data_IF_921091270929
#
_entry.id   IF_921091270929
#
_cell.length_a   1.000
_cell.length_b   1.000
_cell.length_c   1.000
_cell.angle_alpha   90.00
_cell.angle_beta   90.00
_cell.angle_gamma   90.00
#
_symmetry.space_group_name_H-M   'P 1'
#
loop_
_entity.id
_entity.type
_entity.pdbx_description
1 polymer ?
#
# COMPACT_ATOMS: atom_id res chain seq x y z
N UNK A 1 33.66 7.37 -6.33
CA UNK A 1 33.42 6.34 -6.54
C UNK A 1 32.58 5.82 -7.24
N UNK A 2 32.51 5.16 -8.25
CA UNK A 2 31.36 5.04 -9.16
C UNK A 2 30.31 3.83 -8.04
N UNK A 3 29.07 4.23 -8.06
CA UNK A 3 28.03 3.57 -7.65
C UNK A 3 27.84 1.84 -8.67
N UNK A 4 27.95 1.02 -7.99
CA UNK A 4 27.76 -0.31 -8.44
C UNK A 4 26.49 -0.35 -9.62
N UNK A 5 26.90 -0.92 -10.63
CA UNK A 5 25.49 -1.33 -11.60
C UNK A 5 24.81 -2.14 -11.31
N UNK A 6 23.39 -2.27 -11.29
CA UNK A 6 22.36 -3.24 -10.70
C UNK A 6 21.68 -3.48 -12.62
N UNK A 7 22.08 -4.97 -12.59
CA UNK A 7 21.45 -4.98 -13.95
C UNK A 7 20.18 -5.78 -13.52
N UNK A 8 19.00 -5.57 -14.49
CA UNK A 8 18.05 -6.31 -14.25
C UNK A 8 17.33 -6.84 -15.50
N UNK A 9 16.81 -7.80 -15.41
CA UNK A 9 16.23 -8.30 -17.11
C UNK A 9 14.73 -7.21 -16.99
N UNK A 10 14.32 -7.29 -17.56
CA UNK A 10 12.99 -7.11 -18.25
C UNK A 10 12.15 -7.77 -19.67
N UNK A 11 11.07 -7.97 -19.62
CA UNK A 11 10.44 -9.20 -20.32
C UNK A 11 10.03 -8.35 -21.21
N UNK A 12 10.00 -8.72 -22.72
CA UNK A 12 10.20 -8.15 -24.12
C UNK A 12 9.34 -7.34 -24.34
N UNK A 13 8.23 -7.22 -23.83
CA UNK A 13 6.98 -6.23 -24.33
C UNK A 13 7.38 -4.91 -23.33
N UNK A 14 7.95 -5.06 -22.12
CA UNK A 14 7.90 -3.63 -21.52
C UNK A 14 9.69 -3.06 -22.10
N UNK A 15 10.40 -3.97 -22.15
CA UNK A 15 11.32 -3.47 -23.07
C UNK A 15 11.78 -2.56 -24.24
N UNK A 16 10.53 -3.21 -24.76
CA UNK A 16 9.89 -2.65 -26.29
C UNK A 16 9.31 -1.24 -26.03
N UNK A 17 8.53 -0.91 -25.15
CA UNK A 17 7.73 0.19 -24.30
C UNK A 17 8.92 1.63 -23.96
N UNK A 18 9.76 0.87 -22.92
CA UNK A 18 10.88 1.72 -23.18
C UNK A 18 11.86 1.93 -23.92
N UNK A 19 12.29 1.49 -24.78
CA UNK A 19 13.06 2.12 -26.17
C UNK A 19 11.81 2.52 -26.76
N UNK A 20 10.95 2.54 -26.90
CA UNK A 20 9.74 3.62 -27.53
C UNK A 20 9.64 4.98 -27.19
N UNK A 21 10.00 4.94 -25.92
CA UNK A 21 9.82 6.09 -24.75
C UNK A 21 11.41 6.79 -25.21
N UNK A 22 12.27 6.11 -25.01
CA UNK A 22 13.63 6.68 -25.10
C UNK A 22 14.12 6.83 -26.49
N UNK A 23 13.67 6.07 -27.69
CA UNK A 23 13.38 6.99 -28.82
C UNK A 23 12.89 8.35 -29.17
N UNK A 24 11.66 8.46 -28.48
CA UNK A 24 10.78 9.70 -28.57
C UNK A 24 11.88 10.58 -28.08
N UNK A 25 12.15 10.38 -26.54
CA UNK A 25 12.73 11.23 -25.77
C UNK A 25 14.31 11.60 -26.63
N UNK A 26 14.64 11.04 -27.43
CA UNK A 26 16.18 11.01 -28.20
C UNK A 26 17.42 10.64 -26.85
N UNK A 27 16.95 9.90 -25.88
CA UNK A 27 17.71 9.41 -24.78
C UNK A 27 18.29 8.09 -24.62
N UNK A 28 18.99 7.59 -23.72
CA UNK A 28 19.41 6.12 -23.30
C UNK A 28 18.53 5.39 -22.99
N UNK A 29 18.20 4.45 -22.92
CA UNK A 29 17.00 3.35 -22.28
C UNK A 29 17.76 3.30 -21.30
N UNK A 30 18.86 3.26 -20.37
CA UNK A 30 19.31 3.15 -19.50
C UNK A 30 18.85 5.01 -18.41
N UNK A 31 18.62 5.91 -19.15
CA UNK A 31 18.40 7.34 -18.52
C UNK A 31 17.49 6.86 -17.74
N UNK A 32 15.88 6.48 -18.79
CA UNK A 32 14.67 6.25 -18.65
C UNK A 32 14.86 5.13 -17.53
N UNK A 33 15.38 4.14 -17.81
CA UNK A 33 15.19 3.20 -16.65
C UNK A 33 15.79 3.90 -15.25
N UNK A 34 16.35 4.51 -15.21
CA UNK A 34 17.44 5.21 -13.99
C UNK A 34 15.94 6.13 -13.57
N UNK A 35 15.50 6.89 -14.41
CA UNK A 35 14.46 8.32 -14.04
C UNK A 35 13.16 7.58 -13.60
N UNK A 36 12.59 5.97 -14.23
CA UNK A 36 11.44 5.65 -13.66
C UNK A 36 11.51 5.04 -12.11
N UNK A 37 12.85 4.60 -11.82
CA UNK A 37 13.40 3.78 -10.62
C UNK A 37 13.17 4.80 -9.68
N UNK A 38 14.35 5.87 -9.85
CA UNK A 38 14.53 7.45 -9.39
C UNK A 38 13.03 7.63 -8.61
N UNK A 39 11.71 8.14 -9.54
CA UNK A 39 10.79 8.63 -9.60
C UNK A 39 9.77 7.66 -8.72
N UNK A 40 9.45 6.26 -9.11
CA UNK A 40 9.09 5.48 -8.31
C UNK A 40 9.63 5.20 -6.70
N UNK A 41 11.00 5.12 -6.58
CA UNK A 41 11.22 5.32 -5.21
C UNK A 41 11.03 6.59 -3.97
N UNK A 42 10.95 7.83 -4.79
CA UNK A 42 10.75 8.76 -4.23
C UNK A 42 8.90 9.31 -3.99
N UNK A 43 8.76 8.37 -4.72
CA UNK A 43 7.31 8.44 -4.38
C UNK A 43 6.42 7.54 -3.75
N UNK A 44 6.55 6.18 -3.81
CA UNK A 44 6.24 4.95 -3.25
C UNK A 44 6.47 5.57 -1.34
N UNK A 45 6.88 5.49 -0.70
CA UNK A 45 7.36 6.46 0.28
C UNK A 45 6.20 6.92 0.90
N UNK A 46 6.08 8.08 0.44
CA UNK A 46 5.08 9.06 0.60
C UNK A 46 3.74 8.79 0.36
N UNK A 47 3.28 7.97 -0.71
CA UNK A 47 1.85 7.52 -0.68
C UNK A 47 2.10 6.62 0.38
N UNK A 48 2.60 5.62 1.24
CA UNK A 48 2.06 4.57 1.81
C UNK A 48 2.49 5.75 3.04
N UNK A 49 2.76 6.86 3.15
CA UNK A 49 2.70 7.63 4.22
C UNK A 49 1.31 8.11 4.42
N UNK A 50 0.89 8.87 3.66
CA UNK A 50 -0.11 9.34 3.33
C UNK A 50 -1.25 8.46 3.52
N UNK A 51 -1.54 7.01 3.00
CA UNK A 51 -2.49 6.32 3.34
C UNK A 51 -2.18 6.09 4.94
N UNK A 52 -0.96 5.51 5.28
CA UNK A 52 -1.12 5.37 6.86
C UNK A 52 -1.90 6.29 7.80
N UNK A 53 -1.69 7.85 7.46
CA UNK A 53 -1.88 8.88 8.06
C UNK A 53 -3.85 9.21 7.48
N UNK A 54 -3.92 8.67 6.50
CA UNK A 54 -5.31 8.70 6.11
C UNK A 54 -6.28 7.79 6.94
N UNK A 55 -5.44 6.33 7.22
CA UNK A 55 -6.50 5.46 8.12
C UNK A 55 -6.19 5.90 9.49
N UNK A 56 -5.15 6.50 10.09
CA UNK A 56 -5.08 7.10 11.05
C UNK A 56 -6.06 7.76 11.62
N UNK A 57 -6.55 8.76 10.14
CA UNK A 57 -7.76 9.54 10.80
C UNK A 57 -8.79 9.40 10.96
N UNK A 58 -8.97 7.75 9.79
CA UNK A 58 -9.92 7.96 9.76
C UNK A 58 -10.79 7.01 11.37
N UNK A 59 -9.97 6.25 11.51
CA UNK A 59 -10.19 5.16 12.85
C UNK A 59 -10.28 6.78 14.10
N UNK A 60 -9.68 7.56 14.13
CA UNK A 60 -10.33 8.76 14.69
C UNK A 60 -11.76 8.96 14.53
N UNK A 61 -12.13 9.27 13.40
CA UNK A 61 -13.18 9.95 13.35
C UNK A 61 -14.41 8.37 13.37
N UNK A 62 -14.07 7.97 13.72
CA UNK A 62 -15.06 6.55 13.72
C UNK A 62 -14.98 6.40 15.71
N UNK A 63 -14.08 6.80 15.97
CA UNK A 63 -14.10 7.03 17.73
C UNK A 63 -14.77 7.79 18.15
N UNK A 64 -14.36 9.48 17.52
CA UNK A 64 -15.33 10.03 17.84
C UNK A 64 -16.93 9.96 17.94
N UNK A 65 -17.08 9.61 16.52
CA UNK A 65 -18.91 9.21 16.15
C UNK A 65 -19.08 8.03 17.25
N UNK A 66 -18.63 7.20 17.54
CA UNK A 66 -18.87 6.04 18.68
C UNK A 66 -19.26 6.72 19.87
N UNK A 67 -18.57 7.45 20.51
CA UNK A 67 -18.28 8.02 21.60
C UNK A 67 -19.20 9.58 21.94
N UNK A 68 -19.79 10.21 20.74
CA UNK A 68 -20.69 10.64 20.31
C UNK A 68 -22.33 10.75 20.11
N UNK A 69 -21.98 9.00 19.39
CA UNK A 69 -23.34 8.31 19.68
C UNK A 69 -23.85 7.84 21.27
N UNK A 70 -22.75 7.38 21.93
CA UNK A 70 -22.83 7.39 23.11
C UNK A 70 -23.66 7.97 24.20
N UNK A 71 -22.74 9.55 23.58
CA UNK A 71 -23.25 10.56 24.70
C UNK A 71 -25.22 10.68 24.27
N UNK A 72 -25.12 11.03 23.14
CA UNK A 72 -26.45 10.68 21.97
C UNK A 72 -27.43 9.79 22.97
N UNK A 73 -26.94 8.80 22.89
CA UNK A 73 -27.97 7.13 23.46
C UNK A 73 -28.26 7.43 25.02
N UNK A 74 -26.88 8.22 25.92
CA UNK A 74 -27.10 8.54 27.61
C UNK A 74 -27.90 9.67 27.49
N UNK A 75 -28.15 10.68 26.69
CA UNK A 75 -29.24 11.55 26.93
C UNK A 75 -30.63 11.37 26.76
N UNK A 76 -30.96 10.81 25.45
CA UNK A 76 -32.07 10.21 24.31
C UNK A 76 -33.11 9.06 25.12
N UNK A 77 -32.75 8.82 26.44
CA UNK A 77 -33.27 7.00 26.92
C UNK A 77 -34.85 6.76 26.56
N UNK A 78 -35.01 7.00 25.52
CA UNK A 78 -36.31 6.55 24.61
C UNK A 78 -36.10 5.82 23.35
N UNK A 79 -34.93 5.49 22.82
CA UNK A 79 -34.83 4.97 21.73
C UNK A 79 -33.52 3.21 21.63
N UNK A 80 -33.85 2.43 22.80
CA UNK A 80 -32.52 2.19 23.09
C UNK A 80 -32.73 0.94 22.14
N UNK A 81 -33.53 0.19 21.46
CA UNK A 81 -32.96 -0.77 20.34
C UNK A 81 -32.58 -0.25 19.24
N UNK A 82 -32.58 1.06 18.53
CA UNK A 82 -32.38 1.45 17.53
C UNK A 82 -30.41 2.28 17.72
N UNK A 83 -30.76 2.44 18.67
CA UNK A 83 -29.14 3.04 19.59
C UNK A 83 -28.40 1.53 19.44
N UNK A 84 -28.86 0.71 20.33
CA UNK A 84 -28.04 -0.44 20.41
C UNK A 84 -26.98 -0.97 19.06
N UNK A 85 -28.22 -1.28 18.59
CA UNK A 85 -27.68 -2.08 16.53
C UNK A 85 -27.16 -0.79 16.10
N UNK A 86 -26.79 0.68 16.47
CA UNK A 86 -25.94 1.18 15.65
C UNK A 86 -24.49 1.16 16.65
N UNK A 87 -24.78 0.98 17.76
CA UNK A 87 -23.37 1.13 18.50
C UNK A 87 -22.78 -0.46 18.14
N UNK A 88 -23.30 -1.75 18.23
CA UNK A 88 -22.91 -2.96 17.68
C UNK A 88 -22.48 -2.75 16.49
N UNK A 89 -22.92 -2.43 15.10
CA UNK A 89 -22.60 -2.45 13.12
C UNK A 89 -21.14 -0.94 14.16
N UNK A 90 -21.03 0.24 14.68
CA UNK A 90 -20.29 0.46 14.57
C UNK A 90 -18.77 0.03 14.87
N UNK A 91 -19.09 -0.81 15.76
CA UNK A 91 -18.02 -1.51 16.75
C UNK A 91 -17.73 -2.91 15.71
N UNK A 92 -18.68 -3.16 14.98
CA UNK A 92 -17.97 -4.40 13.70
C UNK A 92 -17.41 -3.52 12.55
N UNK A 93 -17.55 -2.82 12.62
CA UNK A 93 -17.03 -1.87 11.58
C UNK A 93 -15.57 -1.15 11.54
N UNK A 94 -15.02 -0.80 12.90
CA UNK A 94 -14.05 -0.91 13.83
C UNK A 94 -13.21 -1.76 14.11
N UNK A 95 -13.66 -3.40 14.28
CA UNK A 95 -13.09 -4.39 14.38
C UNK A 95 -12.98 -4.69 12.89
N UNK A 96 -13.62 -4.78 11.59
CA UNK A 96 -13.20 -4.89 10.43
C UNK A 96 -12.05 -3.76 10.02
N UNK A 97 -12.15 -2.63 10.15
CA UNK A 97 -10.79 -2.06 9.89
C UNK A 97 -9.79 -2.07 10.71
N UNK A 98 -9.59 -2.74 11.94
CA UNK A 98 -8.32 -2.99 13.06
C UNK A 98 -8.24 -4.50 12.13
N UNK A 99 -8.63 -5.14 11.55
CA UNK A 99 -8.50 -6.18 10.62
C UNK A 99 -7.95 -6.02 9.20
N UNK A 100 -8.29 -5.03 8.83
CA UNK A 100 -7.69 -4.44 7.05
C UNK A 100 -6.53 -3.90 7.47
N UNK A 101 -6.14 -3.13 8.90
CA UNK A 101 -5.00 -2.17 9.44
C UNK A 101 -3.89 -3.25 9.31
N UNK A 102 -4.53 -4.46 10.32
CA UNK A 102 -3.85 -5.47 10.79
C UNK A 102 -2.73 -6.39 8.98
N UNK A 103 -4.08 -6.68 8.08
CA UNK A 103 -3.28 -6.93 7.09
C UNK A 103 -2.95 -5.88 6.08
N UNK A 104 -3.11 -4.70 6.51
CA UNK A 104 -2.58 -3.47 5.39
C UNK A 104 -1.01 -2.88 6.42
N UNK A 105 -0.68 -3.23 7.73
CA UNK A 105 0.50 -3.16 8.11
C UNK A 105 1.32 -4.10 7.67
N UNK A 106 2.06 -3.29 6.44
CA UNK A 106 3.32 -4.61 5.35
C UNK A 106 4.55 -4.63 6.42
N UNK A 107 4.09 -5.53 7.40
CA UNK A 107 5.09 -6.56 7.82
C UNK A 107 5.68 -7.30 6.58
N UNK A 108 6.86 -6.54 5.79
CA UNK A 108 7.37 -7.37 5.06
C UNK A 108 7.07 -8.95 4.35
N UNK A 109 5.97 -8.91 3.91
CA UNK A 109 5.01 -10.59 3.53
C UNK A 109 6.32 -11.19 3.89
N UNK A 110 6.56 -12.21 4.60
CA UNK A 110 7.37 -13.46 4.92
C UNK A 110 7.36 -14.42 4.18
N UNK A 111 6.03 -14.34 2.54
CA UNK A 111 5.86 -14.94 1.38
C UNK A 111 6.62 -14.03 0.64
N UNK A 112 6.32 -12.67 0.41
CA UNK A 112 6.94 -11.87 -0.72
C UNK A 112 8.58 -11.87 -0.66
N UNK A 113 8.65 -11.30 0.72
CA UNK A 113 10.45 -11.25 0.98
C UNK A 113 10.86 -13.38 0.62
N UNK A 114 10.40 -13.69 1.29
CA UNK A 114 10.90 -15.25 0.43
C UNK A 114 10.80 -15.47 -0.84
N UNK A 115 10.05 -15.15 -1.45
CA UNK A 115 9.50 -15.09 -2.92
C UNK A 115 10.75 -14.53 -3.63
N UNK A 116 11.14 -12.84 -3.09
CA UNK A 116 12.08 -12.45 -4.04
C UNK A 116 13.29 -12.87 -3.82
N UNK A 117 13.49 -13.37 -2.12
CA UNK A 117 14.99 -14.40 -1.95
C UNK A 117 15.06 -15.40 -3.18
N UNK A 118 13.69 -16.33 -2.92
CA UNK A 118 14.25 -17.40 -3.60
C UNK A 118 14.24 -17.09 -5.42
N UNK A 119 13.75 -15.85 -5.93
CA UNK A 119 14.19 -15.47 -7.42
C UNK A 119 15.31 -15.25 -6.89
N UNK A 120 15.86 -14.50 -6.25
CA UNK A 120 17.33 -13.46 -6.29
C UNK A 120 18.63 -15.04 -6.46
N UNK A 121 18.13 -16.10 -5.20
CA UNK A 121 19.31 -17.33 -5.16
C UNK A 121 19.41 -18.05 -6.49
N UNK A 122 18.29 -17.50 -7.43
CA UNK A 122 18.02 -18.92 -9.04
C UNK A 122 19.70 -17.78 -10.06
N UNK A 123 20.03 -19.06 -10.25
CA UNK A 123 20.53 -18.66 -11.73
C UNK A 123 20.15 -17.96 -12.73
N UNK A 124 19.22 -18.59 -12.80
CA UNK A 124 18.10 -17.92 -13.84
C UNK A 124 16.84 -16.92 -13.83
N UNK A 125 16.99 -15.82 -13.39
CA UNK A 125 15.56 -14.83 -12.72
C UNK A 125 14.50 -15.41 -13.75
N UNK A 126 13.49 -15.65 -13.80
CA UNK A 126 12.13 -15.87 -14.47
C UNK A 126 11.24 -14.72 -14.06
N UNK A 127 10.64 -14.35 -14.69
CA UNK A 127 9.20 -13.26 -14.22
C UNK A 127 8.70 -14.15 -12.89
N UNK A 128 8.32 -13.51 -11.94
CA UNK A 128 7.24 -13.84 -10.72
C UNK A 128 5.89 -14.30 -11.14
N UNK A 129 5.62 -15.27 -11.36
CA UNK A 129 4.08 -15.65 -12.06
C UNK A 129 3.31 -15.31 -10.14
N UNK A 130 2.23 -14.18 -10.14
CA UNK A 130 1.91 -13.80 -9.37
C UNK A 130 0.25 -14.57 -9.90
#
# INVERSE_FOLDING_TARGET
MREPAIMFRLPTQVLSNVEALARRLNVSVNIVAKLIVTREIMHIPAMLEEHDRQLANMHQFLRELAFRNEEFLSVDGRKGAAAEAMAEKLHEVMTALDAIRDAAFVRPSTFIADLIRNHDERPVQKSLRV
#
